data_IF_750073115659
#
_entry.id   IF_750073115659
#
_cell.length_a   1.000
_cell.length_b   1.000
_cell.length_c   1.000
_cell.angle_alpha   90.00
_cell.angle_beta   90.00
_cell.angle_gamma   90.00
#
_symmetry.space_group_name_H-M   'P 1'
#
loop_
_entity.id
_entity.type
_entity.pdbx_description
1 polymer ?
#
# COMPACT_ATOMS: atom_id res chain seq x y z
N UNK A 1 -4.46 -23.22 7.22
CA UNK A 1 -3.84 -22.50 6.25
C UNK A 1 -4.21 -20.82 6.46
N UNK A 2 -4.70 -20.21 7.75
CA UNK A 2 -4.91 -18.78 7.90
C UNK A 2 -3.77 -17.84 7.76
N UNK A 3 -2.27 -18.88 7.47
CA UNK A 3 -1.18 -17.93 8.08
C UNK A 3 -0.40 -17.55 6.98
N UNK A 4 -0.69 -17.62 5.77
CA UNK A 4 -0.20 -17.71 4.20
C UNK A 4 -0.08 -15.77 3.80
N UNK A 5 -1.43 -15.17 4.20
CA UNK A 5 -2.23 -13.66 3.71
C UNK A 5 -1.30 -13.27 4.69
N UNK A 6 -1.48 -13.09 6.11
CA UNK A 6 -0.71 -12.31 7.05
C UNK A 6 0.89 -12.19 6.96
N UNK A 7 1.07 -13.39 6.46
CA UNK A 7 2.53 -13.06 6.45
C UNK A 7 3.21 -12.43 4.75
N UNK A 8 2.64 -12.61 4.22
CA UNK A 8 3.08 -11.45 2.82
C UNK A 8 3.07 -10.14 3.06
N UNK A 9 1.94 -9.63 3.73
CA UNK A 9 1.27 -7.99 4.24
C UNK A 9 2.53 -7.94 5.63
N UNK A 10 2.78 -9.09 6.61
CA UNK A 10 3.90 -8.54 7.83
C UNK A 10 5.55 -8.69 6.98
N UNK A 11 5.97 -9.37 5.89
CA UNK A 11 7.23 -9.19 5.57
C UNK A 11 7.42 -7.53 4.70
N UNK A 12 6.59 -7.32 4.17
CA UNK A 12 6.67 -5.53 3.75
C UNK A 12 6.88 -4.83 4.58
N UNK A 13 6.14 -4.84 5.59
CA UNK A 13 6.53 -4.08 6.78
C UNK A 13 7.88 -4.08 7.31
N UNK A 14 8.36 -5.62 7.68
CA UNK A 14 9.64 -5.69 8.27
C UNK A 14 10.59 -4.57 7.38
N UNK A 15 10.59 -4.72 6.13
CA UNK A 15 11.80 -4.12 5.66
C UNK A 15 12.02 -2.64 5.86
N UNK A 16 10.83 -2.14 6.07
CA UNK A 16 11.10 -0.98 6.27
C UNK A 16 11.74 -0.06 7.57
N UNK A 17 11.85 -1.00 8.63
CA UNK A 17 12.76 -1.31 9.85
C UNK A 17 13.74 -1.32 10.23
N UNK A 18 14.61 -2.13 9.08
CA UNK A 18 15.94 -2.91 9.00
C UNK A 18 16.72 -1.84 8.61
N UNK A 19 16.89 -0.73 8.67
CA UNK A 19 17.76 0.39 8.23
C UNK A 19 18.84 1.48 9.01
N UNK A 20 18.48 0.55 9.99
CA UNK A 20 19.23 1.71 11.23
C UNK A 20 20.13 0.30 12.29
N UNK A 21 20.80 -0.08 12.08
CA UNK A 21 21.90 -0.63 12.80
C UNK A 21 23.38 -0.71 12.44
N UNK A 22 24.40 0.76 13.51
CA UNK A 22 25.55 0.87 13.24
C UNK A 22 26.50 0.26 13.90
N UNK A 23 27.57 0.58 13.18
CA UNK A 23 28.91 0.04 13.50
C UNK A 23 29.33 -0.58 14.63
N UNK A 24 29.75 -1.92 15.08
CA UNK A 24 30.46 -2.54 16.13
C UNK A 24 32.18 -1.63 16.11
N UNK A 25 32.52 -0.92 16.80
CA UNK A 25 33.69 -0.55 17.22
C UNK A 25 34.36 -0.18 18.55
N UNK A 26 34.93 -0.91 19.19
CA UNK A 26 36.27 -0.79 19.94
C UNK A 26 35.44 -0.96 21.50
N UNK A 27 35.46 -2.23 22.52
CA UNK A 27 36.08 -1.97 23.87
C UNK A 27 36.94 -0.89 24.28
N UNK A 28 37.76 -0.41 25.31
CA UNK A 28 38.32 -0.49 26.34
C UNK A 28 38.11 -0.28 27.36
N UNK A 29 39.04 -1.20 28.48
CA UNK A 29 39.11 -1.04 29.97
C UNK A 29 38.95 -0.26 30.79
N UNK A 30 38.38 -0.78 32.22
CA UNK A 30 37.78 -0.54 33.44
C UNK A 30 39.26 0.43 33.74
N UNK A 31 39.31 1.48 34.06
CA UNK A 31 39.81 1.95 35.45
C UNK A 31 39.27 4.03 36.18
N UNK A 32 39.28 3.49 36.99
CA UNK A 32 39.65 4.84 38.05
C UNK A 32 37.89 5.84 38.19
N UNK A 33 37.48 5.49 39.42
CA UNK A 33 36.82 5.93 40.73
C UNK A 33 37.43 7.55 40.86
N UNK A 34 36.19 8.40 40.77
CA UNK A 34 36.30 10.23 40.63
C UNK A 34 34.97 10.69 41.38
N UNK A 35 34.44 10.75 42.32
CA UNK A 35 33.67 11.04 43.11
C UNK A 35 33.62 12.94 43.05
N UNK A 36 32.77 13.49 43.16
CA UNK A 36 32.48 14.86 42.79
C UNK A 36 31.15 15.57 42.56
N UNK A 37 30.60 15.68 44.03
CA UNK A 37 28.79 15.64 44.27
C UNK A 37 29.48 17.03 44.09
N UNK A 38 28.82 17.92 43.09
CA UNK A 38 28.12 19.37 42.93
C UNK A 38 26.97 19.51 42.70
N UNK A 39 26.51 20.18 43.61
CA UNK A 39 25.21 20.90 43.85
C UNK A 39 25.00 21.79 43.51
N UNK A 40 24.20 22.58 41.88
CA UNK A 40 23.79 22.83 41.64
C UNK A 40 22.23 23.12 41.48
N UNK A 41 21.78 23.87 42.87
CA UNK A 41 20.65 24.39 43.14
C UNK A 41 20.12 25.64 42.11
N UNK A 42 19.65 25.31 41.13
CA UNK A 42 19.35 26.32 40.06
C UNK A 42 18.14 26.55 40.11
N UNK A 43 17.38 27.34 40.51
CA UNK A 43 15.97 28.07 40.73
C UNK A 43 15.72 28.82 39.39
N UNK A 44 14.62 27.86 38.52
CA UNK A 44 14.37 28.08 37.58
C UNK A 44 13.09 28.62 37.69
N UNK A 45 13.09 30.16 37.51
CA UNK A 45 11.50 30.98 37.65
C UNK A 45 11.15 30.67 36.07
N UNK A 46 9.60 30.14 36.10
CA UNK A 46 9.21 30.61 34.94
C UNK A 46 8.95 31.84 34.40
N UNK A 47 9.40 32.16 32.84
CA UNK A 47 8.89 33.46 32.77
C UNK A 47 7.39 33.07 32.20
N UNK A 48 6.85 33.88 32.55
CA UNK A 48 5.32 33.76 32.21
C UNK A 48 4.85 34.32 30.80
N UNK A 49 5.71 34.58 30.00
CA UNK A 49 5.07 35.31 28.74
C UNK A 49 5.77 34.43 27.34
N UNK A 50 6.49 33.46 27.27
CA UNK A 50 6.57 32.34 26.30
C UNK A 50 5.19 31.23 26.14
N UNK A 51 4.36 32.18 25.31
CA UNK A 51 2.82 31.17 24.76
C UNK A 51 3.76 30.53 23.34
N UNK A 52 4.21 29.48 23.36
CA UNK A 52 4.55 28.24 22.96
C UNK A 52 3.51 27.86 22.00
N UNK A 53 3.54 29.16 21.40
CA UNK A 53 2.50 28.75 19.93
C UNK A 53 3.00 27.57 19.32
N UNK A 54 2.44 26.05 19.62
CA UNK A 54 3.05 25.00 18.73
C UNK A 54 2.62 25.50 17.45
N UNK A 55 3.05 24.91 16.36
CA UNK A 55 2.42 25.16 14.98
C UNK A 55 1.28 24.53 14.78
N UNK A 56 0.54 25.09 14.08
CA UNK A 56 -0.72 24.52 14.25
C UNK A 56 -0.57 23.66 12.83
N UNK A 57 -0.53 22.63 13.10
CA UNK A 57 -0.39 21.46 12.18
C UNK A 57 -1.13 20.73 11.63
N UNK A 58 -2.45 22.04 11.23
CA UNK A 58 -3.68 21.64 10.74
C UNK A 58 -2.91 20.66 9.46
N UNK A 59 -2.99 19.40 9.80
CA UNK A 59 -3.11 18.52 8.68
C UNK A 59 -4.31 18.31 7.93
N UNK A 60 -4.07 18.86 7.12
CA UNK A 60 -5.88 18.39 6.00
C UNK A 60 -5.77 17.24 5.73
N UNK A 61 -6.41 16.54 6.74
CA UNK A 61 -7.24 15.02 7.07
C UNK A 61 -8.28 15.03 5.82
N UNK A 62 -7.81 14.22 4.76
CA UNK A 62 -9.11 14.48 3.99
C UNK A 62 -10.47 14.38 4.32
N UNK A 63 -11.07 15.18 3.81
CA UNK A 63 -12.31 14.48 4.85
C UNK A 63 -12.99 13.20 3.99
N UNK A 64 -13.42 12.61 5.03
CA UNK A 64 -14.52 11.34 4.57
C UNK A 64 -15.00 11.96 3.53
N UNK A 65 -15.26 11.12 2.04
CA UNK A 65 -16.15 11.29 1.21
C UNK A 65 -17.36 9.86 1.08
N UNK A 66 -18.18 10.03 1.28
CA UNK A 66 -19.25 8.55 1.18
C UNK A 66 -19.17 8.24 -0.29
N UNK A 67 -19.13 6.56 0.01
CA UNK A 67 -19.18 5.44 -1.23
C UNK A 67 -20.36 6.21 -2.31
N UNK A 68 -19.77 6.51 -3.96
CA UNK A 68 -21.13 7.09 -4.08
C UNK A 68 -21.61 5.94 -5.45
N UNK A 69 -22.40 6.19 -5.64
CA UNK A 69 -23.49 4.65 -7.03
C UNK A 69 -22.62 5.42 -8.40
N UNK A 70 -21.71 4.27 -9.01
CA UNK A 70 -21.32 4.48 -9.99
C UNK A 70 -21.11 3.34 -10.39
N UNK A 71 -21.64 2.81 -12.66
CA UNK A 71 -21.84 2.07 -12.61
C UNK A 71 -20.34 1.24 -13.19
N UNK A 72 -20.09 0.38 -13.14
CA UNK A 72 -18.75 -0.73 -13.54
C UNK A 72 -19.46 -1.63 -14.65
N UNK A 73 -18.33 -1.23 -15.65
CA UNK A 73 -18.90 -1.73 -17.37
C UNK A 73 -17.27 -2.88 -17.55
N UNK A 74 -17.62 -3.94 -17.66
CA UNK A 74 -16.40 -5.29 -18.18
C UNK A 74 -16.99 -5.53 -19.14
N UNK A 75 -15.88 -6.28 -20.02
CA UNK A 75 -16.05 -7.09 -21.37
C UNK A 75 -15.77 -8.87 -20.88
N UNK A 76 -16.85 -9.45 -20.98
CA UNK A 76 -16.91 -11.00 -20.18
C UNK A 76 -17.34 -11.73 -21.36
N UNK A 77 -16.98 -12.51 -21.77
CA UNK A 77 -17.25 -14.10 -23.00
C UNK A 77 -17.54 -13.00 -24.10
N UNK A 78 -17.00 -11.70 -24.94
CA UNK A 78 -17.64 -11.03 -25.83
C UNK A 78 -18.84 -10.29 -25.54
N UNK A 79 -18.89 -9.98 -24.19
CA UNK A 79 -20.35 -9.08 -23.94
C UNK A 79 -19.54 -8.18 -23.17
N UNK A 80 -20.50 -6.82 -23.04
CA UNK A 80 -20.37 -5.85 -22.36
C UNK A 80 -21.26 -5.63 -21.18
N UNK A 81 -20.86 -6.03 -19.80
CA UNK A 81 -21.53 -6.09 -18.87
C UNK A 81 -21.63 -5.40 -17.61
N UNK A 82 -22.59 -4.57 -17.35
CA UNK A 82 -22.68 -3.79 -16.61
C UNK A 82 -23.24 -3.70 -14.69
N UNK A 83 -22.34 -3.70 -13.98
CA UNK A 83 -22.78 -3.70 -12.49
C UNK A 83 -23.22 -2.51 -11.65
N UNK A 84 -24.35 -2.54 -10.91
CA UNK A 84 -24.63 -1.35 -10.00
C UNK A 84 -22.69 -1.32 -8.99
N UNK A 85 -22.02 -0.13 -9.41
CA UNK A 85 -20.81 -0.42 -8.57
C UNK A 85 -20.81 0.67 -7.87
N UNK A 86 -20.16 0.77 -6.85
CA UNK A 86 -19.80 1.74 -5.86
C UNK A 86 -18.01 2.54 -6.03
N UNK A 87 -18.17 3.88 -6.16
CA UNK A 87 -17.42 4.08 -6.66
C UNK A 87 -16.14 4.63 -4.85
N UNK A 88 -15.37 4.53 -4.57
CA UNK A 88 -15.23 4.19 -3.23
C UNK A 88 -13.71 5.20 -3.18
N UNK A 89 -13.79 6.06 -2.48
CA UNK A 89 -13.08 7.24 -2.04
C UNK A 89 -12.45 6.98 -0.92
N UNK A 90 -10.79 6.67 -1.15
CA UNK A 90 -10.28 5.91 -0.33
C UNK A 90 -8.95 7.53 0.81
N UNK A 91 -9.20 7.36 1.89
CA UNK A 91 -7.97 8.29 2.62
C UNK A 91 -6.55 8.17 2.24
N UNK A 92 -6.27 7.17 1.16
CA UNK A 92 -4.78 6.81 0.68
C UNK A 92 -4.61 8.26 -0.12
N UNK A 93 -5.69 9.00 -1.01
CA UNK A 93 -5.80 9.68 -2.03
C UNK A 93 -5.55 9.05 -3.19
N UNK A 94 -6.62 8.09 -3.57
CA UNK A 94 -7.16 7.58 -4.75
C UNK A 94 -8.91 7.52 -4.44
N UNK A 95 -9.42 6.49 -5.81
CA UNK A 95 -10.62 6.31 -5.79
C UNK A 95 -10.65 5.41 -6.69
N UNK A 96 -11.78 4.26 -6.73
CA UNK A 96 -11.66 3.14 -7.62
C UNK A 96 -13.37 2.68 -7.44
N UNK A 97 -13.66 2.26 -8.41
CA UNK A 97 -15.37 1.91 -8.55
C UNK A 97 -15.15 -0.14 -8.29
N UNK A 98 -16.06 -0.36 -7.17
CA UNK A 98 -16.25 -2.00 -7.26
C UNK A 98 -17.59 -2.42 -7.22
N UNK A 99 -17.78 -3.41 -6.97
CA UNK A 99 -19.12 -4.45 -7.20
C UNK A 99 -19.32 -4.59 -5.51
N UNK A 100 -19.83 -4.20 -5.31
CA UNK A 100 -20.22 -4.44 -4.11
C UNK A 100 -21.25 -5.78 -3.86
N UNK A 101 -22.13 -5.99 -4.81
CA UNK A 101 -22.83 -7.83 -4.50
C UNK A 101 -21.63 -8.48 -4.47
N UNK A 102 -20.29 -8.39 -5.13
CA UNK A 102 -19.76 -9.52 -5.56
C UNK A 102 -18.44 -9.33 -4.23
N UNK A 103 -17.56 -8.10 -4.21
CA UNK A 103 -16.68 -7.70 -3.54
C UNK A 103 -16.98 -6.83 -2.04
N UNK A 104 -16.15 -7.83 -1.09
CA UNK A 104 -16.59 -7.29 0.31
C UNK A 104 -15.12 -6.64 0.59
N UNK A 105 -15.34 -5.39 0.82
CA UNK A 105 -14.29 -4.41 1.01
C UNK A 105 -13.56 -4.12 2.41
N UNK A 106 -12.55 -4.23 2.44
CA UNK A 106 -11.77 -3.48 4.14
C UNK A 106 -10.53 -2.96 3.70
N UNK A 107 -10.91 -2.13 4.58
CA UNK A 107 -9.90 -0.96 4.60
C UNK A 107 -8.70 -1.60 5.57
N UNK A 108 -7.61 -0.68 6.02
CA UNK A 108 -6.92 -0.66 6.79
C UNK A 108 -5.90 0.62 6.51
N UNK A 109 -4.58 0.71 7.87
CA UNK A 109 -4.46 2.07 8.04
C UNK A 109 -3.42 2.17 6.23
N UNK A 110 -3.42 1.58 5.60
CA UNK A 110 -2.50 1.58 4.29
C UNK A 110 -2.96 1.55 3.08
N UNK A 111 -4.27 1.11 3.33
CA UNK A 111 -5.18 0.65 2.20
C UNK A 111 -6.49 0.13 1.89
N UNK A 112 -6.89 -0.50 1.12
CA UNK A 112 -8.31 -1.77 1.04
C UNK A 112 -7.74 -2.72 0.24
N UNK A 113 -8.55 -3.68 0.40
CA UNK A 113 -8.87 -4.43 -0.21
C UNK A 113 -10.66 -5.01 -0.72
N UNK A 114 -10.47 -5.74 -1.90
CA UNK A 114 -11.64 -5.84 -2.40
C UNK A 114 -11.84 -7.24 -2.76
N UNK A 115 -12.54 -8.23 -1.96
CA UNK A 115 -12.38 -9.41 -1.65
C UNK A 115 -13.77 -10.32 -2.24
N UNK A 116 -13.18 -10.94 -2.82
CA UNK A 116 -14.51 -11.92 -3.67
C UNK A 116 -14.37 -13.13 -2.53
N UNK A 117 -13.12 -14.11 -2.33
CA UNK A 117 -12.75 -14.67 -1.46
C UNK A 117 -11.13 -14.65 -0.88
N UNK A 118 -10.37 -15.68 -0.14
CA UNK A 118 -9.05 -16.03 0.35
C UNK A 118 -8.22 -16.73 -1.86
N UNK A 119 -7.76 -15.77 -2.09
CA UNK A 119 -6.91 -16.09 -3.09
C UNK A 119 -7.76 -15.14 -4.35
N UNK A 120 -8.99 -14.64 -4.42
CA UNK A 120 -9.42 -13.62 -5.34
C UNK A 120 -9.92 -12.49 -4.98
N UNK A 121 -8.66 -11.62 -4.98
CA UNK A 121 -9.19 -10.58 -4.13
C UNK A 121 -8.16 -9.37 -5.70
N UNK A 122 -8.67 -7.99 -5.40
CA UNK A 122 -7.91 -6.70 -5.72
C UNK A 122 -7.72 -6.02 -4.39
N UNK A 123 -6.32 -5.59 -4.40
CA UNK A 123 -5.48 -4.73 -3.23
C UNK A 123 -5.27 -3.42 -3.71
N UNK A 124 -4.96 -2.74 -2.72
CA UNK A 124 -4.67 -1.03 -3.18
C UNK A 124 -3.80 -0.33 -2.06
N UNK A 125 -2.60 -0.59 -2.13
CA UNK A 125 -1.98 -0.22 -0.80
C UNK A 125 -0.85 0.94 -1.16
N UNK A 126 -0.88 2.26 -0.32
CA UNK A 126 -0.38 3.62 -0.55
C UNK A 126 1.29 2.67 0.53
N UNK A 127 2.35 3.26 -0.02
CA UNK A 127 3.20 2.84 0.42
C UNK A 127 4.31 4.50 0.45
N UNK A 128 4.42 4.97 1.77
CA UNK A 128 4.57 6.56 2.41
C UNK A 128 6.31 5.74 2.55
N UNK A 129 7.24 6.43 2.58
CA UNK A 129 8.67 6.09 2.45
C UNK A 129 9.54 5.38 1.66
N UNK A 130 8.65 4.96 0.41
CA UNK A 130 9.29 4.18 -0.94
C UNK A 130 8.74 4.94 -1.98
N UNK A 131 9.61 4.74 -2.59
CA UNK A 131 9.49 5.48 -4.59
C UNK A 131 9.17 4.22 -5.49
N UNK A 132 8.53 4.08 -6.44
CA UNK A 132 7.72 3.13 -7.41
C UNK A 132 9.55 2.29 -7.66
N UNK A 133 10.44 3.14 -7.99
CA UNK A 133 11.33 2.16 -8.03
C UNK A 133 11.83 1.18 -7.01
N UNK A 134 12.24 1.77 -6.23
CA UNK A 134 12.67 0.71 -4.56
C UNK A 134 11.73 -0.62 -4.43
N UNK A 135 10.39 0.10 -4.38
CA UNK A 135 9.18 -1.04 -4.33
C UNK A 135 9.41 -2.05 -5.33
N UNK A 136 9.36 -1.74 -6.64
CA UNK A 136 9.68 -2.58 -7.76
C UNK A 136 11.32 -3.50 -7.86
N UNK A 137 11.90 -3.07 -7.04
CA UNK A 137 12.93 -3.64 -6.64
C UNK A 137 12.90 -4.84 -6.22
N UNK A 138 12.22 -4.57 -4.84
CA UNK A 138 11.95 -5.26 -3.69
C UNK A 138 10.97 -6.17 -4.23
N UNK A 139 9.91 -5.79 -4.66
CA UNK A 139 9.28 -7.16 -5.11
C UNK A 139 9.63 -8.02 -5.94
N UNK A 140 10.67 -7.76 -7.16
CA UNK A 140 11.32 -8.20 -7.95
C UNK A 140 11.92 -9.75 -7.43
N UNK A 141 12.92 -9.29 -6.23
CA UNK A 141 13.60 -9.89 -5.39
C UNK A 141 13.01 -10.53 -4.43
N UNK A 142 11.82 -10.33 -3.89
CA UNK A 142 11.20 -10.90 -3.03
C UNK A 142 9.89 -12.33 -4.04
N UNK A 143 9.59 -12.04 -4.94
CA UNK A 143 8.75 -12.38 -5.26
C UNK A 143 9.64 -13.64 -6.99
N UNK A 144 10.93 -13.74 -6.79
CA UNK A 144 12.32 -14.01 -7.52
C UNK A 144 11.69 -14.30 -9.09
N UNK A 145 10.97 -12.79 -9.58
CA UNK A 145 10.34 -12.39 -10.81
C UNK A 145 11.43 -11.76 -12.06
N UNK A 146 11.51 -11.99 -13.04
CA UNK A 146 12.58 -11.35 -14.04
C UNK A 146 11.56 -10.20 -14.38
N UNK A 147 12.22 -8.95 -14.14
CA UNK A 147 12.33 -7.57 -14.14
C UNK A 147 12.45 -7.36 -16.17
N UNK A 148 11.17 -7.17 -16.55
CA UNK A 148 10.78 -7.19 -17.63
C UNK A 148 10.98 -5.49 -18.65
N UNK A 149 10.37 -4.63 -16.95
CA UNK A 149 10.15 -3.26 -17.15
C UNK A 149 9.51 -2.88 -18.33
N UNK A 150 8.12 -3.80 -18.49
CA UNK A 150 7.02 -3.40 -18.58
C UNK A 150 6.29 -1.91 -18.09
N UNK A 151 5.61 -1.57 -18.49
CA UNK A 151 4.74 -0.29 -18.57
C UNK A 151 3.61 -0.17 -19.05
N UNK A 152 2.62 0.19 -18.63
CA UNK A 152 1.01 -0.18 -18.84
C UNK A 152 0.21 1.00 -18.41
N UNK A 153 -0.52 1.48 -19.23
CA UNK A 153 -1.79 2.56 -18.68
C UNK A 153 -2.82 1.77 -17.78
N UNK A 154 -2.94 2.71 -16.41
CA UNK A 154 -4.28 1.99 -16.10
C UNK A 154 -4.89 3.51 -15.64
N UNK A 155 -6.15 3.32 -14.93
CA UNK A 155 -7.07 4.58 -14.90
C UNK A 155 -7.74 4.85 -16.04
N UNK A 156 -8.06 4.16 -16.73
CA UNK A 156 -8.56 4.90 -18.21
C UNK A 156 -7.19 5.07 -18.80
N UNK A 157 -6.37 5.11 -18.62
CA UNK A 157 -5.35 5.54 -19.54
C UNK A 157 -4.32 6.97 -19.09
N UNK A 158 -4.96 7.07 -17.65
CA UNK A 158 -4.78 8.72 -16.93
C UNK A 158 -3.61 8.42 -15.81
N UNK A 159 -3.10 7.53 -15.65
CA UNK A 159 -1.71 7.02 -15.02
C UNK A 159 -0.94 5.77 -15.74
N UNK A 160 0.63 6.34 -15.50
CA UNK A 160 1.48 4.94 -16.14
C UNK A 160 1.68 4.25 -14.67
N UNK A 161 2.10 2.88 -14.65
CA UNK A 161 2.10 2.08 -14.15
C UNK A 161 2.94 1.06 -14.71
N UNK A 162 4.50 0.99 -13.77
CA UNK A 162 5.30 -0.64 -13.89
C UNK A 162 4.60 -1.70 -13.94
N UNK A 163 4.18 -2.75 -14.78
CA UNK A 163 3.88 -3.94 -14.01
C UNK A 163 4.47 -5.11 -14.02
N UNK A 164 4.28 -6.13 -12.84
CA UNK A 164 4.90 -6.98 -12.44
C UNK A 164 4.09 -8.37 -12.87
N UNK A 165 4.28 -9.27 -12.90
CA UNK A 165 3.27 -10.70 -13.00
C UNK A 165 4.53 -11.91 -12.44
N UNK A 166 3.75 -12.81 -11.49
CA UNK A 166 4.39 -13.28 -10.73
C UNK A 166 3.92 -15.07 -11.21
N UNK A 167 5.03 -15.92 -11.48
CA UNK A 167 4.63 -17.03 -11.86
C UNK A 167 3.83 -17.71 -11.22
N UNK A 168 2.81 -18.51 -11.85
CA UNK A 168 1.40 -19.13 -10.63
C UNK A 168 2.32 -19.76 -9.68
N UNK A 169 1.65 -19.78 -8.60
CA UNK A 169 2.06 -20.75 -7.23
C UNK A 169 1.38 -21.09 -6.95
N UNK A 170 0.82 -22.64 -6.26
CA UNK A 170 -0.45 -23.30 -5.22
C UNK A 170 -1.85 -22.55 -6.78
N UNK A 171 -1.65 -22.91 -7.74
CA UNK A 171 -2.72 -22.50 -8.75
C UNK A 171 -3.29 -21.12 -8.60
N UNK A 172 -2.54 -20.28 -7.59
CA UNK A 172 -2.97 -18.39 -7.69
C UNK A 172 -2.04 -17.95 -8.80
N UNK A 173 -2.65 -17.05 -9.87
CA UNK A 173 -2.21 -16.26 -10.37
C UNK A 173 -2.06 -14.74 -9.50
N UNK A 174 -0.76 -13.78 -9.44
CA UNK A 174 -1.03 -12.52 -9.02
C UNK A 174 0.03 -11.95 -10.06
N UNK A 175 -0.74 -10.57 -9.92
CA UNK A 175 0.01 -9.02 -10.65
C UNK A 175 0.17 -7.94 -10.01
N UNK A 176 1.02 -7.62 -9.98
CA UNK A 176 1.40 -5.60 -9.50
C UNK A 176 1.28 -4.85 -10.83
N UNK A 177 0.67 -3.67 -10.18
CA UNK A 177 0.47 -2.63 -11.15
C UNK A 177 1.79 -1.73 -9.74
N UNK A 178 2.27 -0.76 -10.13
CA UNK A 178 3.38 -0.06 -9.14
C UNK A 178 3.02 1.68 -9.87
N UNK A 179 2.47 2.44 -9.10
CA UNK A 179 1.92 4.01 -9.66
C UNK A 179 3.23 4.59 -8.57
N UNK A 180 3.84 5.73 -9.13
CA UNK A 180 4.65 6.55 -8.36
C UNK A 180 3.66 7.61 -8.10
N UNK A 181 3.79 8.39 -6.64
CA UNK A 181 2.51 9.50 -5.84
C UNK A 181 3.97 10.43 -6.06
N UNK A 182 4.71 10.10 -5.83
CA UNK A 182 6.35 11.33 -5.52
C UNK A 182 7.38 10.58 -5.33
N UNK A 183 8.44 11.57 -4.86
CA UNK A 183 10.05 10.74 -4.53
C UNK A 183 10.16 10.05 -3.51
N UNK A 184 9.21 9.45 -2.52
CA UNK A 184 9.12 9.06 -1.25
C UNK A 184 7.67 8.10 -1.44
N UNK A 185 6.87 8.06 -1.94
CA UNK A 185 5.57 7.20 -2.27
C UNK A 185 5.23 6.58 -3.17
N UNK A 186 4.88 5.54 -3.19
CA UNK A 186 3.94 4.97 -4.43
C UNK A 186 2.63 3.98 -3.94
N UNK A 187 1.70 3.73 -5.22
CA UNK A 187 0.66 3.39 -4.86
C UNK A 187 1.20 1.93 -5.28
N UNK A 188 0.79 0.36 -4.65
CA UNK A 188 0.73 -0.94 -5.02
C UNK A 188 -0.53 -1.23 -5.13
N UNK A 189 -1.12 -1.64 -6.86
CA UNK A 189 -1.87 -2.89 -7.04
C UNK A 189 -1.94 -4.32 -7.01
N UNK A 190 -2.47 -5.14 -6.12
CA UNK A 190 -2.34 -6.26 -6.24
C UNK A 190 -4.03 -7.18 -6.67
N UNK A 191 -3.19 -7.78 -7.47
CA UNK A 191 -4.48 -8.43 -8.01
C UNK A 191 -4.41 -9.79 -8.36
N UNK A 192 -4.98 -10.76 -7.77
CA UNK A 192 -5.12 -12.41 -7.33
C UNK A 192 -6.36 -13.18 -7.77
N UNK A 193 -6.17 -13.82 -8.43
CA UNK A 193 -7.27 -15.10 -8.54
C UNK A 193 -6.76 -16.54 -8.54
N UNK A 194 -7.55 -17.18 -8.34
CA UNK A 194 -7.48 -18.62 -8.64
C UNK A 194 -7.46 -19.24 -9.09
N UNK A 195 -6.12 -19.54 -10.38
CA UNK A 195 -6.67 -20.13 -11.92
C UNK A 195 -8.01 -21.08 -12.19
N UNK A 196 -8.03 -22.06 -11.24
CA UNK A 196 -8.75 -23.33 -11.10
C UNK A 196 -10.25 -23.24 -10.81
N UNK A 197 -10.54 -21.87 -10.45
CA UNK A 197 -11.97 -21.39 -10.06
C UNK A 197 -12.78 -21.52 -11.40
N UNK A 198 -14.28 -21.45 -11.58
CA UNK A 198 -15.07 -21.72 -12.72
C UNK A 198 -15.29 -20.49 -13.08
N UNK A 199 -14.53 -19.13 -12.38
CA UNK A 199 -15.14 -17.75 -12.20
C UNK A 199 -14.26 -16.95 -12.77
N UNK A 200 -12.72 -17.83 -12.46
CA UNK A 200 -11.39 -16.74 -12.53
C UNK A 200 -11.19 -15.97 -13.97
N UNK A 201 -12.14 -16.20 -14.94
CA UNK A 201 -12.28 -15.46 -16.38
C UNK A 201 -12.94 -14.03 -15.56
N UNK A 202 -13.97 -14.35 -15.66
CA UNK A 202 -15.10 -13.16 -14.71
C UNK A 202 -14.37 -12.41 -13.85
N UNK A 203 -13.59 -13.01 -12.53
CA UNK A 203 -12.83 -11.79 -11.92
C UNK A 203 -11.41 -10.90 -12.47
N UNK A 204 -10.91 -11.83 -13.38
CA UNK A 204 -10.02 -10.91 -13.72
C UNK A 204 -10.75 -9.81 -15.01
N UNK A 205 -11.56 -10.12 -15.65
CA UNK A 205 -12.24 -9.25 -16.46
C UNK A 205 -12.71 -7.81 -15.55
N UNK A 206 -13.77 -8.09 -14.28
CA UNK A 206 -13.83 -7.24 -13.54
C UNK A 206 -13.15 -6.61 -12.67
N UNK A 207 -12.13 -7.28 -12.02
CA UNK A 207 -11.20 -6.66 -11.79
C UNK A 207 -9.83 -5.57 -12.51
N UNK A 208 -10.20 -5.74 -13.70
CA UNK A 208 -9.29 -5.38 -14.45
C UNK A 208 -10.13 -4.19 -14.93
N UNK A 209 -11.54 -3.89 -15.28
CA UNK A 209 -12.25 -2.80 -15.17
C UNK A 209 -12.17 -1.65 -13.52
N UNK A 210 -12.01 -2.93 -12.57
CA UNK A 210 -11.75 -1.74 -11.35
C UNK A 210 -10.80 -1.11 -11.16
N UNK A 211 -9.41 -1.46 -12.13
CA UNK A 211 -8.27 -0.94 -11.89
C UNK A 211 -8.42 0.09 -13.17
N UNK A 212 -9.12 -0.14 -13.94
CA UNK A 212 -9.48 1.06 -15.52
C UNK A 212 -9.94 2.04 -14.86
N UNK A 213 -11.00 1.96 -13.31
CA UNK A 213 -11.36 3.24 -12.97
C UNK A 213 -10.86 3.68 -11.93
N UNK A 214 -9.81 3.49 -11.51
CA UNK A 214 -8.87 3.92 -10.45
C UNK A 214 -8.24 5.19 -10.83
N UNK A 215 -8.31 6.38 -10.13
CA UNK A 215 -8.08 7.32 -9.78
C UNK A 215 -7.14 8.20 -8.89
N UNK A 216 -6.01 8.97 -9.25
CA UNK A 216 -5.34 9.56 -8.04
C UNK A 216 -5.90 11.09 -7.56
N UNK A 217 -6.13 11.27 -6.19
CA UNK A 217 -6.36 12.47 -5.71
C UNK A 217 -5.34 13.52 -5.33
#
# INVERSE_FOLDING_TARGET
MRRTLLCTLCMIMCMALSACTADPAASPDPASIGSSSQSLTGTCTPDPDETDTLPDVSRDIPAYQPDVETPLSYEYDGAVLTANGLRHYSLQGYSIVYDPNLFTRQGWENGDAYLISEGNYLSVNRLNGMDAVTLRQGLILQEEIPDLGQQVQVGSGTHTAHTLVVSPQDGIYRQFWILELGPNSSLLVEQSYVMEDPNATQYQAIQKAMLDTLTLE
#
